data_IF_521997849805
#
_entry.id   IF_521997849805
#
_cell.length_a   1.000
_cell.length_b   1.000
_cell.length_c   1.000
_cell.angle_alpha   90.00
_cell.angle_beta   90.00
_cell.angle_gamma   90.00
#
_symmetry.space_group_name_H-M   'P 1'
#
loop_
_entity.id
_entity.type
_entity.pdbx_description
1 polymer ?
#
# COMPACT_ATOMS: atom_id res chain seq x y z
N UNK A 1 7.91 -10.42 -12.96
CA UNK A 1 8.04 -11.98 -12.21
C UNK A 1 8.34 -11.91 -11.43
N UNK A 2 7.80 -11.84 -10.08
CA UNK A 2 8.11 -11.73 -8.73
C UNK A 2 7.07 -12.43 -8.05
N UNK A 3 6.99 -13.89 -8.30
CA UNK A 3 7.15 -14.81 -7.57
C UNK A 3 8.47 -15.80 -7.40
N UNK A 4 9.17 -15.49 -6.65
CA UNK A 4 10.04 -16.28 -6.29
C UNK A 4 9.03 -17.07 -5.35
N UNK A 5 9.09 -18.31 -5.60
CA UNK A 5 8.46 -19.33 -4.40
C UNK A 5 9.05 -18.75 -2.77
N UNK A 6 7.96 -18.77 -1.72
CA UNK A 6 8.25 -18.83 -0.52
C UNK A 6 9.15 -20.23 -0.34
N UNK A 7 10.37 -20.25 0.14
CA UNK A 7 11.35 -21.04 1.14
C UNK A 7 10.16 -21.14 1.92
N UNK A 8 10.05 -22.61 1.32
CA UNK A 8 8.98 -23.56 2.85
C UNK A 8 10.26 -22.96 3.80
N UNK A 9 9.79 -22.48 5.01
CA UNK A 9 10.03 -22.18 6.03
C UNK A 9 9.93 -23.36 7.26
N UNK A 10 9.80 -24.57 6.18
CA UNK A 10 9.34 -25.50 7.06
C UNK A 10 10.67 -27.13 6.40
N UNK A 11 10.90 -27.96 7.14
CA UNK A 11 12.22 -29.19 6.78
C UNK A 11 10.93 -29.99 7.02
N UNK A 12 10.60 -30.53 5.24
CA UNK A 12 9.67 -31.38 4.73
C UNK A 12 10.20 -32.32 4.93
N UNK A 13 11.12 -32.70 4.92
CA UNK A 13 11.64 -34.55 5.55
C UNK A 13 10.93 -34.76 7.00
N UNK A 14 10.83 -33.52 7.92
CA UNK A 14 10.05 -33.79 9.90
C UNK A 14 8.67 -33.88 9.19
N UNK A 15 8.11 -32.33 8.59
CA UNK A 15 6.37 -32.82 7.83
C UNK A 15 6.60 -34.13 8.00
N UNK A 16 7.31 -35.03 6.20
CA UNK A 16 6.72 -36.07 6.42
C UNK A 16 6.97 -37.50 7.07
N UNK A 17 8.10 -37.17 7.86
CA UNK A 17 8.26 -37.87 9.14
C UNK A 17 7.18 -37.61 10.23
N UNK A 18 6.66 -36.45 10.85
CA UNK A 18 5.95 -36.22 11.20
C UNK A 18 4.54 -36.60 11.25
N UNK A 19 4.09 -36.66 9.62
CA UNK A 19 2.88 -37.19 9.25
C UNK A 19 2.76 -38.91 9.43
N UNK A 20 3.87 -39.58 9.25
CA UNK A 20 4.17 -41.06 9.46
C UNK A 20 4.17 -41.21 11.31
N UNK A 21 3.92 -40.59 11.78
CA UNK A 21 4.46 -40.76 13.47
C UNK A 21 4.01 -40.24 14.59
N UNK A 22 2.91 -39.16 14.39
CA UNK A 22 2.41 -38.37 15.26
C UNK A 22 0.69 -38.66 15.77
N UNK A 23 0.54 -38.32 17.27
CA UNK A 23 -0.02 -38.79 17.89
C UNK A 23 -1.31 -37.43 16.93
N UNK A 24 -2.49 -37.82 17.31
CA UNK A 24 -3.86 -37.28 16.57
C UNK A 24 -3.99 -35.81 16.53
N UNK A 25 -3.29 -35.24 17.66
CA UNK A 25 -3.17 -33.87 18.56
C UNK A 25 -2.23 -32.63 17.14
N UNK A 26 -1.19 -33.51 16.86
CA UNK A 26 -0.28 -33.17 15.79
C UNK A 26 -0.84 -32.81 14.40
N UNK A 27 -1.34 -33.94 13.58
CA UNK A 27 -2.38 -34.33 12.47
C UNK A 27 -3.24 -32.81 12.14
N UNK A 28 -3.77 -32.92 13.70
CA UNK A 28 -5.31 -31.93 13.66
C UNK A 28 -4.22 -30.33 13.36
N UNK A 29 -3.24 -29.91 14.29
CA UNK A 29 -2.50 -28.91 13.93
C UNK A 29 -2.25 -28.62 12.92
N UNK A 30 -1.23 -29.51 12.02
CA UNK A 30 -1.05 -29.80 10.73
C UNK A 30 -2.28 -29.12 9.78
N UNK A 31 -3.42 -29.79 10.04
CA UNK A 31 -4.39 -29.69 8.91
C UNK A 31 -4.82 -28.53 9.03
N UNK A 32 -4.81 -27.71 10.01
CA UNK A 32 -5.82 -26.30 10.53
C UNK A 32 -4.63 -25.42 9.62
N UNK A 33 -3.17 -25.50 9.50
CA UNK A 33 -1.84 -24.57 9.34
C UNK A 33 -2.50 -24.72 7.72
N UNK A 34 -2.87 -25.95 6.92
CA UNK A 34 -2.90 -26.26 5.85
C UNK A 34 -3.74 -25.31 5.41
N UNK A 35 -4.98 -25.49 5.55
CA UNK A 35 -6.41 -25.10 5.74
C UNK A 35 -6.25 -23.43 5.65
N UNK A 36 -5.61 -22.50 6.67
CA UNK A 36 -5.32 -21.00 6.66
C UNK A 36 -4.50 -20.75 5.79
N UNK A 37 -3.45 -21.41 5.17
CA UNK A 37 -2.81 -21.11 4.39
C UNK A 37 -3.45 -21.07 2.95
N UNK A 38 -4.29 -22.58 2.70
CA UNK A 38 -5.05 -21.78 1.50
C UNK A 38 -6.33 -21.07 1.48
N UNK A 39 -7.15 -20.90 2.28
CA UNK A 39 -7.82 -19.52 2.71
C UNK A 39 -7.27 -18.35 2.65
N UNK A 40 -6.04 -18.17 3.23
CA UNK A 40 -5.53 -16.82 3.19
C UNK A 40 -5.00 -16.58 1.40
N UNK A 41 -4.39 -17.74 0.72
CA UNK A 41 -3.99 -17.67 -0.53
C UNK A 41 -5.13 -17.26 -1.30
N UNK A 42 -6.37 -18.04 -1.70
CA UNK A 42 -7.47 -18.13 -1.98
C UNK A 42 -8.67 -16.70 -1.98
N UNK A 43 -8.74 -16.38 -0.45
CA UNK A 43 -9.53 -15.25 0.06
C UNK A 43 -8.86 -14.00 -0.32
N UNK A 44 -7.70 -13.95 0.29
CA UNK A 44 -7.33 -12.41 0.86
C UNK A 44 -6.11 -12.16 0.04
N UNK A 45 -5.30 -12.96 -0.79
CA UNK A 45 -4.69 -12.97 -1.96
C UNK A 45 -5.60 -12.36 -3.36
N UNK A 46 -6.70 -13.40 -3.36
CA UNK A 46 -7.26 -13.31 -4.22
C UNK A 46 -8.46 -11.91 -4.71
N UNK A 47 -8.42 -11.28 -3.43
CA UNK A 47 -9.32 -10.49 -2.89
C UNK A 47 -8.21 -8.37 -3.43
N UNK A 48 -6.92 -8.71 -2.75
CA UNK A 48 -5.24 -8.32 -3.25
C UNK A 48 -5.09 -8.12 -5.28
N UNK A 49 -5.43 -9.14 -6.06
CA UNK A 49 -5.46 -8.90 -7.33
C UNK A 49 -7.15 -7.55 -8.25
N UNK A 50 -7.82 -8.02 -6.85
CA UNK A 50 -9.03 -6.54 -7.26
C UNK A 50 -8.40 -4.98 -7.10
N UNK A 51 -7.53 -5.10 -6.25
CA UNK A 51 -6.84 -3.98 -5.99
C UNK A 51 -6.16 -3.20 -7.32
N UNK A 52 -5.43 -4.21 -7.60
CA UNK A 52 -4.21 -3.88 -9.12
C UNK A 52 -5.33 -3.61 -10.40
N UNK A 53 -6.02 -3.97 -10.41
CA UNK A 53 -7.38 -3.60 -10.98
C UNK A 53 -7.99 -2.13 -10.71
N UNK A 54 -7.35 -1.11 -10.26
CA UNK A 54 -7.92 0.42 -9.70
C UNK A 54 -7.27 1.05 -11.47
N UNK A 55 -8.59 1.57 -11.39
CA UNK A 55 -8.98 2.01 -12.85
C UNK A 55 -8.11 3.26 -13.69
N UNK A 56 -8.81 3.36 -14.88
CA UNK A 56 -7.43 3.37 -15.71
C UNK A 56 -7.32 5.00 -15.55
N UNK A 57 -7.54 5.24 -14.40
CA UNK A 57 -6.71 6.99 -14.27
C UNK A 57 -6.94 7.38 -12.93
N UNK A 58 -6.30 6.90 -11.86
CA UNK A 58 -5.93 7.43 -10.48
C UNK A 58 -5.35 8.71 -10.73
N UNK A 59 -5.77 9.63 -11.50
CA UNK A 59 -5.69 11.10 -11.28
C UNK A 59 -5.22 11.78 -10.31
N UNK A 60 -3.87 11.93 -9.70
CA UNK A 60 -3.34 12.47 -8.21
C UNK A 60 -3.99 13.67 -8.61
N UNK A 61 -4.99 14.19 -7.63
CA UNK A 61 -5.52 15.75 -7.93
C UNK A 61 -4.93 16.13 -6.81
N UNK A 62 -4.83 17.85 -6.57
CA UNK A 62 -4.52 19.06 -5.97
C UNK A 62 -5.38 18.51 -4.60
N UNK A 63 -4.88 18.44 -3.97
CA UNK A 63 -5.07 18.14 -2.21
C UNK A 63 -4.63 16.81 -1.85
N UNK A 64 -4.15 15.87 -2.29
CA UNK A 64 -4.29 14.24 -2.48
C UNK A 64 -2.99 14.23 -1.40
N UNK A 65 -3.16 13.42 -0.53
CA UNK A 65 -1.66 13.03 0.19
C UNK A 65 -1.10 11.67 -0.32
N UNK A 66 -0.20 11.74 -0.83
CA UNK A 66 1.06 10.98 -1.85
C UNK A 66 2.51 10.53 -1.42
N UNK A 67 3.01 9.43 -1.23
CA UNK A 67 4.35 8.93 -1.71
C UNK A 67 4.76 9.50 -2.00
N UNK A 68 6.51 9.91 -1.37
CA UNK A 68 7.04 10.54 -2.60
C UNK A 68 8.46 9.30 -2.93
N UNK A 69 8.32 8.32 -4.12
CA UNK A 69 9.46 7.51 -4.11
C UNK A 69 10.89 8.00 -4.32
N UNK A 70 11.65 7.67 -3.59
CA UNK A 70 13.05 7.91 -3.32
C UNK A 70 13.96 6.23 -3.71
N UNK A 71 15.18 6.62 -4.28
CA UNK A 71 15.82 5.21 -5.15
C UNK A 71 16.48 4.81 -4.12
N UNK A 72 17.05 5.87 -3.20
CA UNK A 72 18.02 5.32 -2.07
C UNK A 72 17.27 4.69 -1.21
N UNK A 73 15.98 4.97 -0.70
CA UNK A 73 15.03 4.56 0.37
C UNK A 73 14.16 3.67 0.34
N UNK A 74 14.39 2.40 1.51
CA UNK A 74 13.34 1.97 1.38
C UNK A 74 12.12 2.19 1.38
N UNK A 75 10.68 1.48 0.88
CA UNK A 75 9.65 2.28 0.45
C UNK A 75 8.88 2.77 2.05
N UNK A 76 9.16 1.69 2.99
CA UNK A 76 8.33 2.16 4.47
C UNK A 76 9.18 4.03 4.62
N UNK A 77 9.76 4.02 4.52
CA UNK A 77 10.55 5.20 4.51
C UNK A 77 10.91 6.72 3.58
N UNK A 78 9.88 6.39 2.42
CA UNK A 78 9.20 7.33 1.50
C UNK A 78 8.36 8.52 2.73
N UNK A 79 8.73 9.80 1.91
CA UNK A 79 8.11 10.86 2.81
C UNK A 79 6.94 11.26 2.04
N UNK A 80 6.28 10.92 3.10
CA UNK A 80 4.78 11.75 2.75
C UNK A 80 4.82 13.19 2.52
N UNK A 81 3.64 13.35 1.40
CA UNK A 81 3.44 14.94 0.74
C UNK A 81 2.32 14.79 0.33
N UNK A 82 2.00 16.53 0.37
CA UNK A 82 0.65 17.00 -0.02
C UNK A 82 0.74 17.40 -1.23
N UNK A 83 -0.28 17.35 -2.30
CA UNK A 83 -0.42 17.48 -3.52
C UNK A 83 -0.62 19.06 -3.69
N UNK A 84 0.18 20.20 -4.28
CA UNK A 84 0.17 21.51 -4.17
C UNK A 84 -0.70 21.64 -5.54
N UNK A 85 -0.02 21.75 -6.29
CA UNK A 85 0.09 22.05 -7.71
C UNK A 85 0.09 21.16 -8.75
N UNK A 86 -0.83 20.80 -10.09
CA UNK A 86 -0.52 20.17 -10.90
C UNK A 86 0.31 20.82 -12.16
N UNK A 87 1.69 20.65 -12.44
CA UNK A 87 1.78 21.23 -13.73
C UNK A 87 1.70 20.35 -15.19
N UNK A 88 0.88 20.54 -16.13
CA UNK A 88 0.47 20.24 -17.26
C UNK A 88 1.58 20.43 -18.40
N UNK A 89 2.46 19.43 -19.27
CA UNK A 89 3.04 19.60 -20.30
C UNK A 89 2.03 20.99 -21.57
N UNK A 90 2.85 20.70 -22.89
CA UNK A 90 1.93 21.47 -23.84
C UNK A 90 0.87 20.76 -24.51
N UNK A 91 1.07 19.52 -24.39
CA UNK A 91 -0.15 18.47 -24.54
C UNK A 91 -1.16 18.18 -23.27
N UNK A 92 -1.27 19.00 -22.04
CA UNK A 92 -2.00 19.33 -21.45
C UNK A 92 -2.03 17.60 -20.43
N UNK A 93 -1.29 17.25 -20.70
CA UNK A 93 -0.54 15.97 -19.66
C UNK A 93 0.16 16.72 -18.52
N UNK A 94 -0.21 15.97 -17.32
CA UNK A 94 1.03 16.49 -16.46
C UNK A 94 1.98 15.39 -16.28
N UNK A 95 2.77 15.90 -15.83
CA UNK A 95 4.10 15.20 -16.01
C UNK A 95 5.26 15.55 -14.73
N UNK A 96 4.84 16.58 -13.98
CA UNK A 96 5.18 17.39 -13.41
C UNK A 96 4.20 17.80 -12.01
N UNK A 97 4.76 17.53 -10.61
CA UNK A 97 3.64 18.01 -9.57
C UNK A 97 4.51 18.65 -8.51
N UNK A 98 3.78 19.79 -8.22
CA UNK A 98 4.76 20.10 -6.54
C UNK A 98 3.82 19.99 -5.60
N UNK A 99 4.77 19.37 -4.43
CA UNK A 99 4.41 18.90 -3.44
C UNK A 99 4.81 18.94 -2.07
N UNK A 100 3.87 19.40 -1.04
CA UNK A 100 4.21 20.01 0.08
C UNK A 100 4.75 18.63 0.92
N UNK A 101 6.19 18.89 1.91
CA UNK A 101 6.68 18.10 2.52
C UNK A 101 6.86 19.04 3.90
N UNK A 102 6.76 18.80 5.01
CA UNK A 102 7.75 18.98 6.28
C UNK A 102 8.91 20.17 6.51
N UNK A 103 9.44 19.09 5.23
CA UNK A 103 10.64 20.22 5.12
C UNK A 103 10.87 20.94 3.85
N UNK A 104 9.31 21.61 3.40
CA UNK A 104 9.16 22.45 2.02
C UNK A 104 8.91 21.72 1.15
N UNK A 105 8.49 22.75 0.19
CA UNK A 105 7.86 22.71 -1.12
C UNK A 105 8.93 22.11 -2.19
N UNK A 106 8.93 21.05 -3.09
CA UNK A 106 9.52 20.24 -3.79
C UNK A 106 8.43 19.76 -5.40
N UNK A 107 9.24 20.32 -6.49
CA UNK A 107 9.27 19.33 -7.52
C UNK A 107 9.24 18.09 -7.71
N UNK A 108 8.84 16.91 -8.36
CA UNK A 108 8.86 15.76 -8.41
C UNK A 108 8.01 15.11 -9.75
N UNK A 109 8.45 14.60 -10.78
CA UNK A 109 7.65 13.70 -11.68
C UNK A 109 6.32 12.93 -10.61
N UNK A 110 5.37 12.75 -11.77
CA UNK A 110 4.04 11.85 -11.51
C UNK A 110 4.51 10.75 -11.36
N UNK A 111 5.47 10.16 -12.01
CA UNK A 111 5.79 8.91 -11.82
C UNK A 111 6.52 8.65 -10.87
N UNK A 112 6.88 9.45 -9.81
CA UNK A 112 7.58 8.85 -8.42
C UNK A 112 6.69 9.66 -7.55
N UNK A 113 5.27 9.81 -7.94
CA UNK A 113 4.36 10.01 -6.72
C UNK A 113 3.60 8.53 -6.52
N UNK A 114 3.25 8.03 -5.28
CA UNK A 114 2.01 6.99 -5.33
C UNK A 114 0.50 7.64 -4.05
N UNK A 115 0.20 7.38 -4.75
CA UNK A 115 -1.00 7.85 -3.99
C UNK A 115 -1.71 7.34 -3.25
N UNK A 116 -2.00 7.52 -1.93
CA UNK A 116 -2.67 6.69 -0.80
C UNK A 116 -4.46 6.85 -1.16
N UNK A 117 -4.82 5.72 -0.12
CA UNK A 117 -6.07 6.20 -0.65
C UNK A 117 -6.99 7.16 0.34
N UNK A 118 -6.71 8.01 0.78
CA UNK A 118 -7.10 9.07 1.41
C UNK A 118 -7.02 10.25 0.12
N UNK A 119 -8.25 10.59 0.17
CA UNK A 119 -8.53 12.06 -0.27
C UNK A 119 -8.86 13.09 0.35
N UNK A 120 -7.81 13.77 0.32
CA UNK A 120 -8.23 15.44 0.92
C UNK A 120 -9.70 15.78 1.36
N UNK A 121 -10.46 15.44 0.41
CA UNK A 121 -12.06 15.76 0.37
C UNK A 121 -13.10 15.31 1.95
N UNK A 122 -12.19 14.01 2.01
CA UNK A 122 -13.11 13.64 3.14
C UNK A 122 -13.16 14.15 4.75
N UNK A 123 -11.93 15.46 4.61
CA UNK A 123 -11.64 16.45 5.96
C UNK A 123 -13.16 17.76 6.05
N UNK A 124 -13.64 17.48 4.25
CA UNK A 124 -14.99 18.65 4.29
C UNK A 124 -16.13 17.92 5.42
N UNK A 125 -16.11 16.73 4.97
CA UNK A 125 -17.14 15.59 5.69
C UNK A 125 -16.90 15.78 7.25
N UNK A 126 -15.73 15.63 7.88
CA UNK A 126 -15.73 16.03 9.03
C UNK A 126 -16.63 17.36 9.86
N UNK A 127 -16.97 16.49 11.04
CA UNK A 127 -18.04 17.30 12.27
C UNK A 127 -17.04 19.17 12.37
N UNK A 128 -17.70 19.97 12.21
CA UNK A 128 -16.98 21.46 12.16
C UNK A 128 -16.07 21.67 13.63
N UNK A 129 -16.23 21.23 14.14
CA UNK A 129 -15.58 21.16 15.53
C UNK A 129 -14.19 20.57 15.66
N UNK A 130 -13.82 19.89 14.79
CA UNK A 130 -12.34 19.19 14.64
C UNK A 130 -11.71 19.91 13.03
N UNK A 131 -12.66 20.95 12.48
CA UNK A 131 -11.98 21.55 11.66
C UNK A 131 -12.00 23.01 11.88
N UNK A 132 -12.06 23.69 13.44
CA UNK A 132 -11.50 24.50 13.55
C UNK A 132 -10.28 24.23 15.15
N UNK A 133 -10.40 23.26 15.77
CA UNK A 133 -9.27 22.75 16.35
C UNK A 133 -7.99 22.50 15.20
N UNK A 134 -8.39 22.29 14.26
CA UNK A 134 -6.90 21.95 13.20
C UNK A 134 -6.20 23.35 12.53
N UNK A 135 -7.01 24.60 12.62
CA UNK A 135 -7.17 26.00 11.99
C UNK A 135 -6.18 26.00 12.92
N UNK A 136 -5.93 25.81 14.24
CA UNK A 136 -5.89 26.77 15.71
C UNK A 136 -4.13 25.96 15.41
N UNK A 137 -3.50 25.63 15.35
CA UNK A 137 -2.05 24.41 15.18
C UNK A 137 -1.08 24.81 13.83
N UNK A 138 -1.68 25.79 13.34
CA UNK A 138 -0.66 26.25 12.05
C UNK A 138 -0.71 27.79 12.67
#
# INVERSE_FOLDING_TARGET
MFLQEIKENGVPDLDLIDSQRMNGRFLYRQRIRQELRKRFRLEYLGQLKSFSKSRKEDVIKEGDIVLIGDTNSKRIYWPLAKVIKLIPGRDGRVRVVEVSTSSGSFLRPIQRLYPLEVSGTDISDLPEQIKETLKDRV
#
